data_IF_726500178961
#
_entry.id   IF_726500178961
#
_cell.length_a   1.000
_cell.length_b   1.000
_cell.length_c   1.000
_cell.angle_alpha   90.00
_cell.angle_beta   90.00
_cell.angle_gamma   90.00
#
_symmetry.space_group_name_H-M   'P 1'
#
loop_
_entity.id
_entity.type
_entity.pdbx_description
1 polymer ?
#
# COMPACT_ATOMS: atom_id res chain seq x y z
N UNK A 1 14.23 6.70 28.25
CA UNK A 1 12.98 5.81 27.52
C UNK A 1 12.86 4.68 28.61
N UNK A 2 13.23 3.81 28.59
CA UNK A 2 13.06 2.84 29.23
C UNK A 2 11.94 2.48 30.83
N UNK A 3 11.98 3.73 31.47
CA UNK A 3 11.26 3.96 32.43
C UNK A 3 9.70 4.04 31.65
N UNK A 4 9.57 4.55 30.60
CA UNK A 4 7.83 5.06 30.57
C UNK A 4 7.73 3.76 29.18
N UNK A 5 8.10 2.87 28.63
CA UNK A 5 7.86 2.09 27.85
C UNK A 5 8.10 0.31 28.24
N UNK A 6 7.71 -0.04 27.55
CA UNK A 6 7.21 -1.45 27.74
C UNK A 6 7.98 -2.31 26.57
N UNK A 7 9.25 -2.78 26.65
CA UNK A 7 9.65 -3.58 25.14
C UNK A 7 9.50 -5.09 24.69
N UNK A 8 8.92 -5.22 23.74
CA UNK A 8 8.87 -6.70 23.89
C UNK A 8 7.75 -7.31 24.84
N UNK A 9 6.73 -6.70 25.03
CA UNK A 9 5.70 -7.37 26.26
C UNK A 9 5.26 -8.57 26.00
N UNK A 10 4.81 -8.80 24.84
CA UNK A 10 4.03 -9.89 24.34
C UNK A 10 5.46 -10.72 22.94
N UNK A 11 5.23 -12.32 23.13
CA UNK A 11 5.96 -12.95 22.41
C UNK A 11 4.80 -14.11 22.43
N UNK A 12 5.01 -15.11 20.86
CA UNK A 12 4.08 -15.96 20.63
C UNK A 12 4.26 -16.76 21.49
N UNK A 13 3.09 -17.29 22.30
CA UNK A 13 3.34 -18.67 22.95
C UNK A 13 3.22 -20.26 22.00
N UNK A 14 3.32 -21.27 22.70
CA UNK A 14 3.47 -22.12 22.17
C UNK A 14 1.82 -22.98 21.85
N UNK A 15 1.31 -22.63 22.58
CA UNK A 15 -0.81 -22.24 22.38
C UNK A 15 -0.84 -21.21 21.70
N UNK A 16 -0.73 -20.79 20.57
CA UNK A 16 -1.18 -19.80 19.39
C UNK A 16 -2.35 -20.40 19.29
N UNK A 17 -3.28 -19.39 19.27
CA UNK A 17 -5.32 -19.76 18.71
C UNK A 17 -5.23 -19.74 17.34
N UNK A 18 -4.30 -19.64 17.07
CA UNK A 18 -4.35 -19.03 15.25
C UNK A 18 -4.00 -19.77 13.90
N UNK A 19 -4.91 -20.24 12.95
CA UNK A 19 -3.82 -21.07 12.33
C UNK A 19 -2.98 -20.70 11.20
N UNK A 20 -3.67 -19.30 10.88
CA UNK A 20 -2.21 -18.44 10.55
C UNK A 20 -2.33 -17.05 10.99
N UNK A 21 -1.17 -16.60 10.30
CA UNK A 21 -0.96 -15.40 11.10
C UNK A 21 -0.36 -14.32 10.04
N UNK A 22 -0.59 -13.36 9.99
CA UNK A 22 -0.07 -11.95 9.57
C UNK A 22 1.19 -11.47 10.20
N UNK A 23 2.04 -11.88 9.12
CA UNK A 23 3.43 -11.77 8.63
C UNK A 23 4.44 -10.54 8.91
N UNK A 24 4.85 -9.62 9.71
CA UNK A 24 5.66 -8.71 9.39
C UNK A 24 6.85 -8.42 9.56
N UNK A 25 8.03 -8.74 8.36
CA UNK A 25 9.42 -8.68 8.29
C UNK A 25 10.08 -7.35 8.04
N UNK A 26 10.68 -7.03 8.49
CA UNK A 26 12.01 -6.07 8.18
C UNK A 26 11.93 -5.63 6.98
N UNK A 27 11.77 -6.41 6.01
CA UNK A 27 11.64 -5.95 4.62
C UNK A 27 10.38 -4.73 3.93
N UNK A 28 9.31 -5.42 5.07
CA UNK A 28 7.92 -4.96 4.87
C UNK A 28 7.39 -3.19 5.45
N UNK A 29 8.51 -3.27 5.89
CA UNK A 29 8.57 -1.87 6.87
C UNK A 29 9.54 -0.85 6.75
N UNK A 30 8.90 0.08 5.95
CA UNK A 30 9.95 1.41 5.52
C UNK A 30 10.12 2.36 6.91
N UNK A 31 10.28 3.99 6.50
CA UNK A 31 10.12 4.92 7.18
C UNK A 31 8.70 5.13 7.51
N UNK A 32 8.38 4.64 8.72
CA UNK A 32 6.35 4.92 9.48
C UNK A 32 5.93 4.55 7.86
N UNK A 33 5.83 3.45 7.60
CA UNK A 33 5.16 3.31 6.25
C UNK A 33 5.16 1.77 5.98
N UNK A 34 4.21 0.48 5.72
CA UNK A 34 4.26 -0.74 5.01
C UNK A 34 4.58 -0.18 3.31
N UNK A 35 5.83 -1.07 3.44
CA UNK A 35 6.72 -1.22 1.41
C UNK A 35 5.62 -2.50 0.67
N UNK A 36 5.18 -3.03 1.80
CA UNK A 36 4.73 -4.52 1.23
C UNK A 36 3.09 -4.99 1.90
N UNK A 37 2.74 -5.52 1.29
CA UNK A 37 1.53 -6.08 2.01
C UNK A 37 2.14 -7.04 2.99
N UNK A 38 1.73 -7.51 4.12
CA UNK A 38 2.26 -8.22 5.16
C UNK A 38 1.42 -9.67 4.76
N UNK A 39 2.33 -10.67 5.12
CA UNK A 39 2.58 -11.77 4.41
C UNK A 39 1.11 -12.93 5.54
N UNK A 40 0.15 -13.27 4.92
CA UNK A 40 -0.13 -14.39 5.73
C UNK A 40 -0.05 -15.95 4.82
N UNK A 41 0.58 -16.22 6.68
CA UNK A 41 1.31 -16.93 6.42
C UNK A 41 0.54 -18.65 7.47
N UNK A 42 1.00 -19.82 7.19
CA UNK A 42 0.10 -21.00 7.80
C UNK A 42 1.28 -20.91 9.39
N UNK A 43 0.49 -20.98 10.82
CA UNK A 43 1.25 -20.93 11.73
C UNK A 43 2.39 -22.08 11.75
N UNK A 44 2.40 -23.15 11.10
CA UNK A 44 3.07 -24.06 11.12
C UNK A 44 4.92 -23.96 9.81
N UNK A 45 4.07 -23.00 9.11
CA UNK A 45 5.31 -22.57 8.13
C UNK A 45 5.78 -21.54 9.05
N UNK A 46 5.27 -20.53 9.96
CA UNK A 46 5.72 -19.16 9.95
C UNK A 46 7.27 -19.40 10.36
N UNK A 47 8.15 -18.31 10.24
CA UNK A 47 9.52 -18.35 10.24
C UNK A 47 9.96 -18.29 12.09
N UNK A 48 11.43 -18.49 12.53
CA UNK A 48 11.58 -18.80 13.99
C UNK A 48 11.58 -17.53 14.47
N UNK A 49 11.80 -16.34 12.86
CA UNK A 49 11.82 -15.11 13.84
C UNK A 49 9.81 -14.39 14.02
N UNK A 50 9.08 -14.71 13.67
CA UNK A 50 7.93 -15.02 13.61
C UNK A 50 7.17 -14.82 15.12
N UNK A 51 7.68 -14.19 16.26
CA UNK A 51 7.41 -14.30 17.33
C UNK A 51 6.97 -12.75 18.21
N UNK A 52 7.07 -11.64 17.44
CA UNK A 52 6.84 -10.57 18.57
C UNK A 52 5.12 -9.99 18.10
N UNK A 53 4.52 -9.90 19.29
CA UNK A 53 2.89 -9.56 19.06
C UNK A 53 2.83 -8.05 19.26
N UNK A 54 2.05 -7.64 18.45
CA UNK A 54 1.60 -6.37 18.37
C UNK A 54 0.47 -6.22 18.75
N UNK A 55 -0.21 -4.72 19.45
CA UNK A 55 -1.54 -4.57 19.77
C UNK A 55 -1.49 -2.96 18.89
N UNK A 56 -2.47 -2.27 18.69
CA UNK A 56 -2.78 -0.92 18.54
C UNK A 56 -2.07 0.03 19.60
N UNK A 57 -1.34 0.62 18.77
CA UNK A 57 -0.81 1.97 19.32
C UNK A 57 0.62 1.69 19.63
N UNK A 58 1.15 0.12 19.48
CA UNK A 58 2.33 -0.06 19.51
C UNK A 58 3.35 0.46 18.62
N UNK A 59 4.54 0.85 18.84
CA UNK A 59 5.83 1.07 17.73
C UNK A 59 6.60 0.06 17.39
N UNK A 60 6.66 -0.39 16.63
CA UNK A 60 7.67 -1.76 15.86
C UNK A 60 8.78 -0.28 15.52
N UNK A 61 10.21 -0.71 15.69
CA UNK A 61 11.26 -0.32 15.15
C UNK A 61 12.32 -1.38 14.86
N UNK A 62 13.09 -1.31 13.95
CA UNK A 62 14.13 -2.62 13.59
C UNK A 62 15.19 -1.85 14.46
N UNK A 63 15.60 -3.23 15.11
CA UNK A 63 16.67 -3.09 15.54
C UNK A 63 17.73 -3.29 14.75
N UNK A 64 17.88 -4.13 13.68
CA UNK A 64 18.57 -4.06 12.66
C UNK A 64 18.96 -2.56 11.40
N UNK A 65 20.04 -2.38 11.50
CA UNK A 65 20.49 -1.50 10.71
C UNK A 65 19.49 0.10 11.02
N UNK A 66 19.99 0.56 12.25
CA UNK A 66 19.04 1.48 12.62
C UNK A 66 19.22 2.93 11.70
N UNK A 67 20.02 2.87 11.14
CA UNK A 67 20.13 4.07 10.00
C UNK A 67 19.21 4.03 8.64
N UNK A 68 18.43 2.94 8.57
CA UNK A 68 17.32 2.42 7.53
C UNK A 68 16.21 3.30 8.41
N UNK A 69 15.86 3.01 9.22
CA UNK A 69 14.75 3.97 10.15
C UNK A 69 13.32 2.90 9.59
N UNK A 70 13.74 2.24 9.62
CA UNK A 70 12.51 0.74 9.51
C UNK A 70 11.76 0.78 10.48
N UNK A 71 10.32 1.80 11.01
CA UNK A 71 9.91 2.29 11.83
C UNK A 71 8.57 1.67 11.54
N UNK A 72 7.73 1.68 12.37
CA UNK A 72 6.20 2.09 11.82
C UNK A 72 5.30 1.88 12.82
N UNK A 73 4.17 2.42 13.67
CA UNK A 73 3.01 2.76 14.12
C UNK A 73 2.05 1.93 13.82
N UNK A 74 1.70 1.00 14.83
CA UNK A 74 0.88 -0.16 14.75
C UNK A 74 -0.40 0.41 15.09
N UNK A 75 -1.30 0.43 13.72
CA UNK A 75 -3.11 1.04 13.50
C UNK A 75 -4.33 -0.22 13.49
N UNK A 76 -4.76 -0.68 14.26
CA UNK A 76 -5.53 -1.64 14.21
C UNK A 76 -5.23 -2.86 14.22
N UNK A 77 -4.12 -3.77 14.39
CA UNK A 77 -3.63 -4.53 14.03
C UNK A 77 -4.39 -5.75 14.13
N UNK A 78 -4.41 -6.95 13.53
CA UNK A 78 -5.54 -7.82 13.31
C UNK A 78 -4.68 -8.62 14.35
N UNK A 79 -5.65 -9.75 15.48
CA UNK A 79 -5.22 -10.81 16.26
C UNK A 79 -3.91 -11.53 16.47
N UNK A 80 -4.21 -11.81 14.72
CA UNK A 80 -3.18 -12.76 14.32
C UNK A 80 -2.11 -12.08 13.86
N UNK A 81 -1.37 -10.75 14.07
CA UNK A 81 -0.41 -10.41 13.86
C UNK A 81 0.78 -10.56 14.29
N UNK A 82 1.79 -10.97 13.79
CA UNK A 82 3.11 -11.26 14.74
C UNK A 82 4.43 -10.60 13.52
N UNK A 83 4.92 -9.97 14.24
CA UNK A 83 6.78 -9.37 13.66
C UNK A 83 8.14 -9.82 14.40
N UNK A 84 8.59 -9.86 13.43
CA UNK A 84 10.44 -10.52 13.27
C UNK A 84 11.02 -10.29 14.56
N UNK A 85 11.57 -10.73 15.00
CA UNK A 85 12.29 -10.81 16.09
C UNK A 85 13.41 -9.44 15.71
N UNK A 86 13.32 -9.21 14.07
CA UNK A 86 14.05 -7.81 13.90
C UNK A 86 13.64 -6.65 14.59
N UNK A 87 12.52 -6.93 14.68
CA UNK A 87 11.71 -5.39 15.54
C UNK A 87 11.74 -5.51 16.92
N UNK A 88 11.97 -4.24 17.62
CA UNK A 88 11.47 -3.74 19.03
C UNK A 88 10.13 -3.56 18.67
N UNK A 89 9.33 -4.17 19.78
CA UNK A 89 8.13 -3.69 19.91
C UNK A 89 7.86 -3.15 21.10
N UNK A 90 7.97 -1.83 21.43
CA UNK A 90 7.83 -0.81 22.02
C UNK A 90 6.31 -0.38 22.39
N UNK A 91 5.95 -0.66 23.45
CA UNK A 91 4.23 -0.18 23.99
C UNK A 91 4.42 0.66 25.05
N UNK A 92 3.94 1.99 25.03
CA UNK A 92 3.64 3.38 26.19
C UNK A 92 3.21 2.19 27.16
N UNK A 93 3.85 3.03 28.24
CA UNK A 93 3.14 3.14 29.46
C UNK A 93 2.09 4.13 29.61
N UNK A 94 0.55 4.37 29.49
CA UNK A 94 -0.29 5.43 29.22
C UNK A 94 -0.67 6.12 30.66
N UNK A 95 0.21 5.99 31.39
CA UNK A 95 0.53 6.89 32.60
C UNK A 95 1.51 8.17 32.36
N UNK A 96 2.21 7.39 31.49
CA UNK A 96 3.93 8.60 31.74
C UNK A 96 4.19 8.83 30.24
N UNK A 97 3.52 8.47 29.06
CA UNK A 97 3.64 8.47 27.39
C UNK A 97 2.30 8.39 26.71
N UNK A 98 2.15 9.32 26.19
CA UNK A 98 0.95 9.00 24.81
C UNK A 98 2.23 8.63 23.45
N UNK A 99 1.20 7.36 23.66
CA UNK A 99 1.68 6.40 21.60
C UNK A 99 2.24 7.05 20.78
N UNK A 100 1.41 8.08 20.42
CA UNK A 100 1.61 8.46 19.02
C UNK A 100 2.71 9.64 19.50
N UNK A 101 3.13 10.35 20.66
CA UNK A 101 3.96 10.97 21.21
C UNK A 101 5.71 10.19 20.86
N UNK A 102 5.46 8.53 21.37
CA UNK A 102 6.09 8.06 21.44
C UNK A 102 6.85 7.20 20.13
N UNK A 103 6.02 7.90 19.31
CA UNK A 103 6.20 7.24 17.51
C UNK A 103 6.60 8.75 17.08
N UNK A 104 6.32 9.99 17.71
CA UNK A 104 6.93 10.84 17.19
C UNK A 104 8.48 10.92 17.59
N UNK A 105 8.90 10.55 18.69
CA UNK A 105 9.93 10.69 19.75
C UNK A 105 11.11 9.56 19.03
N UNK A 106 10.45 8.34 18.41
CA UNK A 106 11.02 7.15 17.60
C UNK A 106 11.39 7.67 15.80
N UNK A 107 10.72 8.57 15.69
CA UNK A 107 10.53 9.31 14.17
C UNK A 107 11.90 10.80 14.35
N UNK A 108 12.18 10.86 15.60
CA UNK A 108 13.11 11.50 15.55
C UNK A 108 14.76 11.77 14.78
N UNK A 109 15.07 12.60 13.96
CA UNK A 109 16.37 11.90 13.54
C UNK A 109 17.45 11.77 14.95
N UNK A 110 17.49 12.38 15.82
CA UNK A 110 18.73 12.71 17.09
C UNK A 110 18.23 11.35 17.79
N UNK A 111 17.06 10.99 17.84
CA UNK A 111 16.91 8.79 18.68
C UNK A 111 17.20 8.24 17.37
N UNK A 112 18.01 8.66 16.21
CA UNK A 112 18.20 7.28 15.12
C UNK A 112 19.99 7.67 15.29
N UNK A 113 20.05 8.65 15.12
CA UNK A 113 21.90 8.74 15.02
C UNK A 113 22.33 8.76 16.61
N UNK A 114 21.46 8.67 17.86
CA UNK A 114 22.29 7.67 19.18
C UNK A 114 21.44 6.29 18.78
N UNK A 115 21.26 5.83 18.31
CA UNK A 115 20.94 4.50 17.56
C UNK A 115 22.05 3.76 16.80
N UNK A 116 22.05 4.66 15.92
CA UNK A 116 23.85 4.40 15.04
C UNK A 116 25.08 4.28 15.88
N UNK A 117 25.26 5.64 16.48
CA UNK A 117 26.31 5.59 17.44
C UNK A 117 26.56 4.09 18.10
N UNK A 118 25.47 3.34 18.47
CA UNK A 118 25.75 1.94 19.64
C UNK A 118 25.60 0.97 18.62
N UNK A 119 25.50 1.16 17.51
CA UNK A 119 25.30 -0.40 16.30
C UNK A 119 26.39 -1.55 16.56
N UNK A 120 26.45 -2.66 16.57
CA UNK A 120 27.16 -3.22 16.66
C UNK A 120 27.18 -4.17 15.52
N UNK A 121 28.53 -4.51 15.24
CA UNK A 121 28.56 -5.51 13.76
C UNK A 121 29.11 -4.79 12.37
N UNK A 122 29.87 -5.14 11.99
CA UNK A 122 30.17 -4.94 10.39
C UNK A 122 29.37 -4.81 9.39
N UNK A 123 28.80 -5.90 9.20
CA UNK A 123 28.57 -6.50 7.45
C UNK A 123 26.42 -6.52 8.11
N UNK A 124 26.30 -6.57 9.66
CA UNK A 124 24.81 -6.70 10.12
C UNK A 124 24.82 -5.35 10.88
N UNK A 125 24.78 -4.25 11.29
CA UNK A 125 24.60 -3.56 12.02
C UNK A 125 23.63 -3.69 12.96
N UNK A 126 23.41 -4.12 14.28
CA UNK A 126 22.29 -4.48 14.83
C UNK A 126 22.68 -3.63 16.78
N UNK A 127 21.31 -3.20 17.36
CA UNK A 127 21.11 -2.25 18.09
C UNK A 127 20.34 -3.62 19.29
N UNK A 128 20.67 -3.45 20.66
CA UNK A 128 20.59 -4.35 21.26
C UNK A 128 18.75 -3.68 22.01
N UNK A 129 18.12 -4.08 22.66
CA UNK A 129 16.75 -3.26 23.82
C UNK A 129 16.99 -3.15 24.55
N UNK A 130 18.91 -2.80 24.98
CA UNK A 130 18.56 -1.94 25.83
C UNK A 130 19.51 -0.48 25.99
N UNK A 131 19.76 -0.53 24.53
CA UNK A 131 20.50 0.71 23.59
C UNK A 131 19.16 1.39 23.78
N UNK A 132 18.33 0.83 23.28
CA UNK A 132 16.81 2.16 23.13
C UNK A 132 16.62 1.97 24.80
N UNK A 133 16.57 1.20 25.93
CA UNK A 133 16.38 1.22 27.47
C UNK A 133 17.04 2.66 27.69
N UNK A 134 18.36 2.87 27.44
CA UNK A 134 18.45 3.60 27.71
C UNK A 134 18.60 5.29 27.34
N UNK A 135 18.29 5.37 26.51
CA UNK A 135 17.81 6.13 25.13
C UNK A 135 17.25 7.69 26.42
N UNK A 136 18.13 8.47 26.31
CA UNK A 136 17.61 9.79 27.05
C UNK A 136 17.12 10.77 26.13
N UNK A 137 15.10 10.91 26.38
CA UNK A 137 14.88 11.89 25.73
C UNK A 137 13.62 12.76 26.50
N UNK A 138 13.34 13.64 25.80
CA UNK A 138 12.77 14.86 26.32
C UNK A 138 11.36 14.35 26.73
N UNK A 139 11.01 14.29 27.77
CA UNK A 139 9.56 14.23 28.13
C UNK A 139 8.68 15.19 28.93
N UNK A 140 7.66 15.69 27.94
CA UNK A 140 6.96 17.09 28.48
C UNK A 140 5.79 16.74 29.12
N UNK A 141 5.48 17.21 30.27
CA UNK A 141 4.00 16.46 30.55
C UNK A 141 3.17 16.01 29.79
N UNK A 142 2.05 15.40 29.97
CA UNK A 142 1.27 14.29 29.19
C UNK A 142 0.30 15.54 28.43
N UNK A 143 -0.04 16.27 28.96
CA UNK A 143 -1.31 17.02 28.02
C UNK A 143 -0.39 18.06 26.68
N UNK A 144 0.81 17.96 26.96
CA UNK A 144 2.00 18.51 25.79
C UNK A 144 2.60 17.43 24.93
N UNK A 145 2.91 16.29 25.50
CA UNK A 145 2.81 15.24 24.64
C UNK A 145 1.65 14.83 23.56
N UNK A 146 0.65 15.14 24.31
CA UNK A 146 -0.82 14.50 23.37
C UNK A 146 -1.37 16.25 22.74
N UNK A 147 -0.87 17.15 23.02
CA UNK A 147 -1.06 18.26 22.11
C UNK A 147 0.08 18.27 20.62
N UNK A 148 1.19 17.99 20.50
CA UNK A 148 2.36 17.56 19.85
C UNK A 148 1.74 16.48 18.64
N UNK A 149 1.42 15.09 19.74
CA UNK A 149 0.88 13.92 19.11
C UNK A 149 -0.72 14.15 18.45
N UNK A 150 -1.37 14.96 18.42
CA UNK A 150 -2.62 15.46 17.97
C UNK A 150 -2.31 15.87 16.39
N UNK A 151 -1.12 16.93 16.27
CA UNK A 151 -0.76 17.83 15.67
C UNK A 151 -0.15 17.27 14.43
N UNK A 152 0.59 16.25 14.84
CA UNK A 152 1.74 15.38 13.80
C UNK A 152 0.89 14.11 13.66
N UNK A 153 -0.09 13.71 14.58
CA UNK A 153 -0.94 12.44 13.99
C UNK A 153 -1.81 12.52 12.75
N UNK A 154 -2.24 13.81 13.33
CA UNK A 154 -3.37 14.18 12.03
C UNK A 154 -2.69 14.76 10.43
N UNK A 155 -1.84 15.25 10.86
CA UNK A 155 -1.31 14.76 9.09
C UNK A 155 -0.89 13.53 8.39
N UNK A 156 -0.38 12.41 8.93
CA UNK A 156 -0.14 11.18 9.18
C UNK A 156 -0.94 10.75 8.90
N UNK A 157 -2.22 10.86 9.73
CA UNK A 157 -3.46 10.51 9.24
C UNK A 157 -4.45 10.73 7.74
N UNK A 158 -3.43 11.98 7.66
CA UNK A 158 -4.13 12.94 6.24
C UNK A 158 -3.31 12.14 4.80
N UNK A 159 -2.29 11.99 5.38
CA UNK A 159 -1.01 10.91 4.51
C UNK A 159 -1.84 9.46 3.72
N UNK A 160 -1.89 8.75 5.30
CA UNK A 160 -2.71 7.59 5.16
C UNK A 160 -3.63 7.54 4.19
N UNK A 161 -4.54 8.28 4.38
CA UNK A 161 -6.14 8.09 3.61
C UNK A 161 -5.82 8.95 2.00
N UNK A 162 -4.81 9.69 1.76
CA UNK A 162 -4.48 10.02 0.59
C UNK A 162 -3.70 8.71 -0.83
N UNK A 163 -2.85 8.07 0.62
CA UNK A 163 -2.29 7.05 -0.05
C UNK A 163 -3.53 5.69 -0.18
N UNK A 164 -4.45 5.34 0.44
CA UNK A 164 -5.48 4.64 -0.25
C UNK A 164 -5.88 5.04 -1.01
N UNK A 165 -6.60 6.56 -1.10
CA UNK A 165 -7.30 6.95 -2.27
C UNK A 165 -6.76 6.82 -4.25
N UNK A 166 -5.24 6.86 -3.53
CA UNK A 166 -4.57 6.28 -4.81
C UNK A 166 -4.65 5.19 -5.16
N UNK A 167 -4.05 4.17 -4.38
CA UNK A 167 -4.59 2.55 -4.51
C UNK A 167 -5.64 2.47 -5.21
N UNK A 168 -6.84 3.26 -4.31
CA UNK A 168 -8.43 2.19 -4.89
C UNK A 168 -8.66 3.17 -6.22
N UNK A 169 -8.03 4.43 -7.03
CA UNK A 169 -7.85 5.32 -8.22
C UNK A 169 -7.26 4.22 -8.99
N UNK A 170 -5.84 3.73 -8.91
CA UNK A 170 -5.06 3.05 -9.64
C UNK A 170 -5.51 1.52 -9.75
N UNK A 171 -6.21 0.81 -8.58
CA UNK A 171 -7.59 -0.28 -8.70
C UNK A 171 -8.00 0.20 -10.05
N UNK A 172 -8.95 0.93 -9.83
CA UNK A 172 -10.18 1.25 -10.70
C UNK A 172 -9.59 1.76 -11.95
N UNK A 173 -8.33 2.49 -12.24
CA UNK A 173 -8.06 2.92 -13.36
C UNK A 173 -7.80 1.07 -14.43
N UNK A 174 -6.79 0.50 -13.44
CA UNK A 174 -6.28 -0.60 -14.38
C UNK A 174 -7.51 -2.05 -14.62
N UNK A 175 -8.65 -1.57 -13.61
CA UNK A 175 -9.70 -2.83 -14.20
C UNK A 175 -10.28 -2.16 -15.14
N UNK A 176 -10.56 -0.96 -15.58
CA UNK A 176 -11.07 -0.07 -16.78
C UNK A 176 -10.15 -0.28 -17.98
N UNK A 177 -8.99 0.01 -17.40
CA UNK A 177 -7.99 -0.37 -18.88
C UNK A 177 -8.24 -1.79 -19.17
N UNK A 178 -8.34 -2.55 -18.21
CA UNK A 178 -8.22 -3.80 -19.14
C UNK A 178 -9.67 -4.41 -19.44
N UNK A 179 -10.66 -3.59 -19.43
CA UNK A 179 -11.74 -4.26 -19.55
C UNK A 179 -11.94 -3.60 -21.00
N UNK A 180 -11.51 -2.02 -21.63
CA UNK A 180 -11.32 -1.67 -22.46
C UNK A 180 -10.80 -2.00 -23.56
N UNK A 181 -9.61 -2.07 -23.25
CA UNK A 181 -8.27 -2.58 -24.09
C UNK A 181 -7.44 -4.29 -23.97
N UNK A 182 -7.75 -4.91 -23.34
CA UNK A 182 -7.65 -6.20 -22.84
C UNK A 182 -8.86 -7.05 -23.31
N UNK A 183 -10.08 -6.88 -22.83
CA UNK A 183 -10.60 -8.04 -22.56
C UNK A 183 -12.04 -7.15 -23.74
N UNK A 184 -11.83 -6.13 -24.08
CA UNK A 184 -12.73 -5.39 -25.28
C UNK A 184 -14.59 -5.54 -24.62
N UNK A 185 -14.60 -5.33 -23.92
CA UNK A 185 -15.76 -5.48 -23.35
C UNK A 185 -17.03 -4.40 -24.02
N UNK A 186 -16.36 -3.10 -24.26
CA UNK A 186 -17.35 -1.90 -25.09
C UNK A 186 -17.37 -2.55 -26.74
N UNK A 187 -16.41 -3.32 -27.01
CA UNK A 187 -16.46 -3.44 -28.65
C UNK A 187 -17.14 -4.48 -28.57
N UNK A 188 -17.30 -5.88 -27.62
CA UNK A 188 -17.93 -7.21 -27.30
C UNK A 188 -19.95 -6.75 -27.37
N UNK A 189 -19.56 -5.81 -26.52
CA UNK A 189 -21.09 -5.72 -25.78
C UNK A 189 -21.74 -4.68 -27.79
N UNK A 190 -21.27 -4.23 -28.09
CA UNK A 190 -21.34 -3.63 -29.62
C UNK A 190 -21.89 -5.01 -30.45
N UNK A 191 -20.49 -5.61 -31.09
CA UNK A 191 -21.11 -7.33 -31.59
C UNK A 191 -21.87 -8.10 -30.91
N UNK A 192 -22.35 -8.21 -29.52
CA UNK A 192 -23.54 -9.08 -29.09
C UNK A 192 -25.22 -8.30 -29.33
N UNK A 193 -25.23 -6.74 -28.95
CA UNK A 193 -26.04 -5.89 -29.58
C UNK A 193 -26.54 -6.06 -30.58
N UNK A 194 -25.65 -6.26 -31.93
CA UNK A 194 -26.16 -6.29 -33.21
C UNK A 194 -26.62 -7.54 -33.78
N UNK A 195 -25.98 -8.49 -33.14
CA UNK A 195 -26.67 -9.79 -33.27
C UNK A 195 -27.82 -10.18 -32.77
N UNK A 196 -28.53 -9.36 -31.98
CA UNK A 196 -29.53 -9.35 -31.33
C UNK A 196 -30.46 -8.44 -31.60
N UNK A 197 -30.10 -7.45 -32.69
CA UNK A 197 -30.94 -6.26 -33.46
C UNK A 197 -31.35 -5.23 -31.98
N UNK A 198 -30.31 -5.12 -30.93
CA UNK A 198 -29.99 -3.98 -30.38
C UNK A 198 -29.51 -2.65 -30.77
N UNK A 199 -29.52 -1.99 -29.77
CA UNK A 199 -28.93 -0.56 -30.11
C UNK A 199 -27.27 -0.68 -29.91
N UNK A 200 -25.98 -0.89 -30.55
CA UNK A 200 -24.84 -1.00 -29.91
C UNK A 200 -24.33 0.17 -29.66
N UNK A 201 -24.42 1.04 -29.64
CA UNK A 201 -23.76 2.41 -28.48
C UNK A 201 -24.29 2.35 -27.11
N UNK A 202 -25.80 2.12 -26.95
CA UNK A 202 -26.32 1.74 -25.87
C UNK A 202 -25.78 0.94 -25.27
N UNK A 203 -24.88 -0.25 -25.79
CA UNK A 203 -24.70 -1.54 -25.42
C UNK A 203 -23.02 -1.52 -24.57
N UNK A 204 -23.00 -0.57 -25.61
CA UNK A 204 -21.33 -0.03 -25.21
C UNK A 204 -21.27 1.21 -23.97
N UNK A 205 -21.96 2.00 -23.88
CA UNK A 205 -22.39 3.13 -22.96
C UNK A 205 -22.26 2.65 -21.81
N UNK A 206 -23.11 1.13 -21.80
CA UNK A 206 -23.73 0.26 -20.40
C UNK A 206 -22.21 -0.01 -19.95
N UNK A 207 -21.16 -0.96 -20.70
CA UNK A 207 -20.13 -1.60 -20.51
C UNK A 207 -18.93 -0.78 -20.22
N UNK A 208 -19.15 0.68 -20.85
CA UNK A 208 -17.84 1.70 -20.52
C UNK A 208 -18.20 2.19 -18.99
N UNK A 209 -19.99 2.27 -18.58
CA UNK A 209 -20.02 3.06 -17.25
C UNK A 209 -19.88 1.96 -15.61
N UNK A 210 -20.07 0.57 -16.64
CA UNK A 210 -20.63 -0.34 -15.52
C UNK A 210 -21.72 -0.98 -15.27
N UNK A 211 -22.98 0.14 -15.76
CA UNK A 211 -24.15 0.10 -15.24
C UNK A 211 -24.74 -0.60 -16.45
N UNK A 212 -26.31 -1.07 -15.78
CA UNK A 212 -27.16 -1.99 -16.97
C UNK A 212 -27.39 -0.83 -17.62
N UNK A 213 -28.13 -0.88 -18.80
CA UNK A 213 -28.79 -0.25 -20.34
C UNK A 213 -30.21 0.50 -18.93
N UNK A 214 -30.60 0.43 -18.53
CA UNK A 214 -31.90 1.04 -17.96
C UNK A 214 -31.29 2.32 -16.79
N UNK A 215 -30.64 1.74 -16.12
CA UNK A 215 -29.76 2.45 -14.89
C UNK A 215 -29.53 3.91 -16.29
N UNK A 216 -28.94 3.52 -17.36
CA UNK A 216 -28.38 5.00 -18.35
C UNK A 216 -29.61 5.62 -18.36
N UNK A 217 -30.56 5.50 -18.36
CA UNK A 217 -32.11 6.91 -18.58
C UNK A 217 -31.54 7.59 -17.17
N UNK A 218 -31.50 7.11 -16.02
CA UNK A 218 -31.09 7.76 -14.90
C UNK A 218 -30.36 8.83 -14.87
N UNK A 219 -29.25 8.33 -15.66
CA UNK A 219 -28.05 9.85 -15.67
C UNK A 219 -28.37 11.20 -16.08
N UNK A 220 -27.53 11.98 -15.56
CA UNK A 220 -27.46 13.44 -16.47
C UNK A 220 -27.19 13.36 -17.40
N UNK A 221 -27.71 14.44 -18.84
CA UNK A 221 -27.91 14.66 -20.00
C UNK A 221 -26.38 14.87 -20.31
N UNK A 222 -25.17 15.53 -19.55
CA UNK A 222 -24.32 15.85 -19.72
C UNK A 222 -23.39 14.47 -19.76
N UNK A 223 -23.54 13.78 -18.53
CA UNK A 223 -22.76 12.39 -17.91
C UNK A 223 -23.14 11.28 -19.63
N UNK A 224 -24.59 11.18 -20.41
CA UNK A 224 -25.10 10.28 -20.68
C UNK A 224 -24.22 10.91 -22.47
N UNK A 225 -23.85 12.32 -22.50
CA UNK A 225 -23.52 12.61 -24.18
C UNK A 225 -21.97 12.08 -23.81
N UNK A 226 -21.57 12.59 -22.97
CA UNK A 226 -19.79 11.44 -22.73
C UNK A 226 -19.51 10.19 -23.06
N UNK A 227 -20.67 9.64 -22.27
CA UNK A 227 -20.50 8.19 -22.46
C UNK A 227 -20.83 7.43 -23.88
N UNK A 228 -21.65 8.60 -24.61
CA UNK A 228 -22.19 8.24 -26.29
C UNK A 228 -20.87 8.49 -26.93
N UNK A 229 -20.06 9.70 -26.76
CA UNK A 229 -18.86 10.38 -27.39
C UNK A 229 -17.69 8.87 -27.22
N UNK A 230 -17.48 8.71 -25.77
CA UNK A 230 -16.65 7.53 -25.86
C UNK A 230 -16.79 6.24 -26.18
N UNK A 231 -18.27 6.06 -26.18
CA UNK A 231 -18.80 4.47 -27.00
C UNK A 231 -18.21 4.66 -28.41
N UNK A 232 -18.84 5.94 -29.57
CA UNK A 232 -18.55 6.37 -30.19
C UNK A 232 -17.41 5.98 -30.75
N UNK A 233 -16.13 5.69 -29.85
CA UNK A 233 -14.69 5.63 -29.91
C UNK A 233 -14.48 4.18 -30.31
N UNK A 234 -15.04 3.02 -30.07
CA UNK A 234 -14.88 1.77 -30.01
C UNK A 234 -15.79 1.03 -31.32
N UNK A 235 -14.96 0.06 -32.25
CA UNK A 235 -15.57 -0.38 -33.13
C UNK A 235 -16.50 -1.29 -33.00
N UNK A 236 -17.85 -1.85 -33.87
CA UNK A 236 -18.64 -2.63 -33.60
C UNK A 236 -18.25 -4.58 -33.97
N UNK A 237 -16.97 -4.16 -34.17
CA UNK A 237 -16.53 -5.55 -35.02
C UNK A 237 -14.54 -6.17 -34.53
N UNK A 238 -14.39 -7.31 -35.04
CA UNK A 238 -13.11 -8.00 -34.54
C UNK A 238 -12.32 -8.11 -35.78
N UNK A 239 -11.25 -7.88 -36.03
CA UNK A 239 -10.31 -8.83 -37.06
C UNK A 239 -9.23 -9.56 -36.11
N UNK A 240 -9.06 -11.17 -37.34
CA UNK A 240 -7.45 -11.60 -36.30
C UNK A 240 -6.28 -10.72 -36.40
N UNK A 241 -5.68 -11.33 -35.61
CA UNK A 241 -4.00 -10.47 -35.60
C UNK A 241 -3.36 -11.41 -35.02
N UNK A 242 -1.95 -11.57 -35.08
CA UNK A 242 -1.03 -12.24 -34.83
C UNK A 242 -1.57 -12.47 -33.05
N UNK A 243 -1.59 -11.83 -32.30
CA UNK A 243 -2.19 -11.54 -30.95
C UNK A 243 -3.51 -12.09 -30.68
N UNK A 244 -4.57 -12.85 -31.15
CA UNK A 244 -5.72 -13.32 -31.80
C UNK A 244 -6.67 -12.03 -32.07
N UNK A 245 -8.13 -12.42 -31.77
CA UNK A 245 -8.91 -11.45 -32.54
C UNK A 245 -8.94 -9.88 -31.52
N UNK A 246 -8.81 -8.86 -32.22
CA UNK A 246 -8.48 -7.71 -31.62
C UNK A 246 -10.01 -6.85 -32.56
N UNK A 247 -9.89 -5.54 -32.19
CA UNK A 247 -11.33 -4.54 -32.49
C UNK A 247 -10.60 -4.39 -34.04
N UNK A 248 -11.72 -4.07 -35.17
CA UNK A 248 -11.63 -3.78 -36.39
C UNK A 248 -10.99 -2.63 -36.66
N UNK A 249 -9.84 -1.89 -37.09
CA UNK A 249 -9.22 -1.23 -37.82
C UNK A 249 -7.79 -0.61 -35.95
N UNK A 250 -7.88 -1.67 -35.14
CA UNK A 250 -6.41 -1.65 -34.33
C UNK A 250 -5.92 -2.64 -34.97
N UNK A 251 -4.07 -2.57 -34.42
CA UNK A 251 -3.13 -3.16 -35.43
C UNK A 251 -1.90 -3.66 -34.39
N UNK A 252 -1.51 -4.80 -33.94
CA UNK A 252 -0.24 -5.10 -33.62
C UNK A 252 0.86 -4.62 -34.33
N UNK A 253 1.62 -4.49 -33.51
CA UNK A 253 3.51 -3.50 -34.19
C UNK A 253 4.07 -2.86 -33.18
N UNK A 254 5.51 -2.63 -33.47
CA UNK A 254 6.82 -2.45 -32.49
C UNK A 254 6.60 -1.39 -32.28
N UNK A 255 6.81 -1.28 -30.79
CA UNK A 255 6.83 0.15 -30.36
C UNK A 255 7.57 1.54 -30.93
N UNK A 256 8.59 1.04 -31.82
CA UNK A 256 9.75 2.04 -32.37
C UNK A 256 8.65 1.99 -33.96
N UNK A 257 7.61 1.45 -34.19
CA UNK A 257 7.08 1.93 -35.38
C UNK A 257 5.86 3.10 -35.29
N UNK A 258 5.20 3.43 -33.66
CA UNK A 258 4.41 4.05 -33.37
C UNK A 258 4.60 4.84 -32.35
N UNK A 259 6.22 5.44 -31.81
CA UNK A 259 6.22 6.15 -31.29
C UNK A 259 7.59 6.50 -31.44
N UNK A 260 8.40 7.70 -31.71
CA UNK A 260 10.07 8.62 -31.79
C UNK A 260 10.50 8.33 -30.10
N UNK A 261 11.34 7.28 -30.28
CA UNK A 261 12.24 7.21 -29.04
C UNK A 261 13.03 8.82 -29.01
N UNK A 262 12.92 9.75 -27.80
CA UNK A 262 14.24 10.57 -27.86
C UNK A 262 14.74 10.98 -28.97
N UNK A 263 13.92 11.87 -30.22
CA UNK A 263 14.40 12.61 -30.86
C UNK A 263 15.75 13.65 -30.84
N UNK A 264 15.46 14.01 -29.81
CA UNK A 264 16.91 14.96 -29.32
C UNK A 264 17.87 14.53 -28.63
N UNK A 265 17.59 13.13 -28.41
CA UNK A 265 19.17 12.63 -27.78
C UNK A 265 19.84 11.77 -28.07
N UNK A 266 19.48 10.76 -29.60
CA UNK A 266 20.47 10.34 -30.25
C UNK A 266 21.18 10.75 -31.37
N UNK A 267 22.44 11.46 -30.86
CA UNK A 267 23.07 11.63 -31.86
C UNK A 267 24.08 10.27 -32.52
N UNK A 268 23.76 9.97 -33.95
CA UNK A 268 24.02 8.79 -34.49
C UNK A 268 25.66 8.29 -34.57
N UNK A 269 26.02 7.84 -33.62
CA UNK A 269 27.26 7.56 -33.02
C UNK A 269 27.44 6.35 -31.92
N UNK A 270 26.71 5.05 -32.32
CA UNK A 270 26.78 3.40 -32.39
C UNK A 270 26.49 2.97 -33.41
#
# INVERSE_FOLDING_TARGET
MGDVISINPGTRGRDWPHSHMCYIDISAVGEGLMTEEPATIPTHQAPSRAQRLVKDGDVILSTVRPNRRSMLYARNPSPNTVVSTGFAVLRARESDIDSRFLYALVQDRAFTDYLVTREQGAAYPAISTNDIFEAEVALPPLWEQRRIAQVLGSLDDKIELHRRMCATLEEMARAIFRSWFVDFDPVRAKVAAIAEGRDPERAAMAAISGKNEQALDTLPAETLASLRATASLFPSSFTDSELGEIPEGWHDGRLAELCTLNESSWNNRT
#
